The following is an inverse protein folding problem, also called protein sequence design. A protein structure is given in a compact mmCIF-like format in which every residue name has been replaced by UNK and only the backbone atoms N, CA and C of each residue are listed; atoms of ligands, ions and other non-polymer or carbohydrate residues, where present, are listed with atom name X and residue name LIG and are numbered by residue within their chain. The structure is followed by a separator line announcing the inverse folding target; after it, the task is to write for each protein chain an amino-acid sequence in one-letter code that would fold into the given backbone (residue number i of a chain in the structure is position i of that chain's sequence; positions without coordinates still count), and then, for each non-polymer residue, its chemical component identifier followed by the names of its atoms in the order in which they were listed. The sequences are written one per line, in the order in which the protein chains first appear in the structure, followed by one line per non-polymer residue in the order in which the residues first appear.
data_IF_109211544862
#
_entry.id   IF_109211544862
#
_cell.length_a   1.000
_cell.length_b   1.000
_cell.length_c   1.000
_cell.angle_alpha   90.00
_cell.angle_beta   90.00
_cell.angle_gamma   90.00
#
_symmetry.space_group_name_H-M   'P 1'
#
loop_
_entity.id
_entity.type
_entity.pdbx_description
1 polymer ?
#
# COMPACT_ATOMS: atom_id res chain seq x y z
N UNK A 1 10.69 22.79 34.76
CA UNK A 1 10.10 23.10 33.28
C UNK A 1 9.61 22.36 32.50
N UNK A 2 8.33 21.65 32.52
CA UNK A 2 8.62 20.56 31.60
C UNK A 2 8.67 21.01 29.84
N UNK A 3 9.76 20.40 29.16
CA UNK A 3 9.22 20.13 27.83
C UNK A 3 8.83 20.16 27.40
N UNK A 4 7.43 20.13 26.95
CA UNK A 4 6.10 19.84 26.66
C UNK A 4 6.35 19.94 24.99
N UNK A 5 5.71 19.51 24.22
CA UNK A 5 5.09 18.98 22.65
C UNK A 5 5.17 21.08 22.00
N UNK A 6 6.37 21.24 21.07
CA UNK A 6 6.19 22.25 20.60
C UNK A 6 5.51 22.46 19.11
N UNK A 7 4.51 21.86 19.64
CA UNK A 7 3.26 22.77 18.37
C UNK A 7 3.33 21.65 17.68
N UNK A 8 2.11 21.60 16.37
CA UNK A 8 2.21 20.85 14.95
C UNK A 8 2.74 22.18 14.05
N UNK A 9 3.70 21.39 12.75
CA UNK A 9 3.78 22.46 11.94
C UNK A 9 2.48 22.34 11.11
N UNK A 10 2.47 23.54 9.88
CA UNK A 10 1.25 23.19 9.00
C UNK A 10 1.55 23.53 7.86
N UNK A 11 1.88 22.34 6.92
CA UNK A 11 3.12 22.86 5.76
C UNK A 11 1.90 23.22 4.76
N UNK A 12 2.07 23.86 3.43
CA UNK A 12 1.65 24.46 2.35
C UNK A 12 1.30 22.79 1.70
N UNK A 13 -0.43 22.97 1.39
CA UNK A 13 -0.48 21.21 0.31
C UNK A 13 -0.14 21.48 -0.47
N UNK A 14 0.28 20.98 -1.13
CA UNK A 14 0.55 20.62 -2.65
C UNK A 14 -0.32 19.90 -3.19
N UNK A 15 -1.69 20.21 -3.24
CA UNK A 15 -2.64 19.59 -4.13
C UNK A 15 -2.71 19.72 -5.42
N UNK A 16 -2.46 21.47 -5.38
CA UNK A 16 -2.91 21.47 -7.02
C UNK A 16 -1.70 21.01 -8.24
N UNK A 17 -0.69 20.45 -7.27
CA UNK A 17 0.37 19.98 -8.68
C UNK A 17 -0.26 18.63 -9.60
N UNK A 18 -1.52 18.15 -9.17
CA UNK A 18 -2.26 17.25 -10.10
C UNK A 18 -3.68 17.35 -9.75
N UNK A 19 -4.29 18.45 -9.33
CA UNK A 19 -5.56 18.59 -9.38
C UNK A 19 -6.33 18.33 -10.68
N UNK A 20 -5.22 19.21 -11.75
CA UNK A 20 -6.23 19.24 -12.88
C UNK A 20 -5.48 17.82 -13.87
N UNK A 21 -5.28 17.13 -13.68
CA UNK A 21 -4.79 16.24 -14.53
C UNK A 21 -5.97 15.29 -15.29
N UNK A 22 -6.00 14.26 -16.06
CA UNK A 22 -6.49 13.54 -16.57
C UNK A 22 -6.35 12.26 -15.36
N UNK A 23 -7.43 11.46 -15.30
CA UNK A 23 -7.14 9.84 -15.43
C UNK A 23 -6.60 9.16 -16.26
N UNK A 24 -5.92 8.29 -16.07
CA UNK A 24 -5.10 7.71 -17.13
C UNK A 24 -5.02 6.01 -16.97
N UNK A 25 -5.27 5.33 -17.56
CA UNK A 25 -4.56 4.11 -17.59
C UNK A 25 -2.93 3.93 -17.86
N UNK A 26 -3.00 3.16 -16.54
CA UNK A 26 -1.36 2.68 -16.31
C UNK A 26 -0.93 2.11 -17.24
N UNK A 27 -0.42 1.94 -18.26
CA UNK A 27 0.22 1.14 -19.43
C UNK A 27 1.41 -0.08 -18.47
N UNK A 28 1.06 -1.01 -18.59
CA UNK A 28 1.71 -1.99 -18.04
C UNK A 28 2.01 -3.59 -19.06
N UNK A 29 3.10 -4.06 -19.34
CA UNK A 29 3.39 -4.98 -20.01
C UNK A 29 2.54 -6.56 -19.61
N UNK A 30 2.81 -7.23 -20.56
CA UNK A 30 1.97 -8.61 -20.36
C UNK A 30 2.93 -9.52 -19.68
N UNK A 31 4.49 -8.98 -19.65
CA UNK A 31 5.51 -9.77 -19.09
C UNK A 31 6.07 -9.05 -17.89
N UNK A 32 5.36 -7.70 -17.81
CA UNK A 32 6.07 -7.37 -16.01
C UNK A 32 6.50 -8.09 -15.15
N UNK A 33 6.90 -7.95 -14.06
CA UNK A 33 7.56 -8.24 -12.89
C UNK A 33 7.23 -7.27 -11.96
N UNK A 34 6.20 -6.97 -11.20
CA UNK A 34 5.83 -6.19 -10.00
C UNK A 34 5.43 -7.26 -9.06
N UNK A 35 5.78 -6.52 -7.53
CA UNK A 35 6.33 -6.83 -6.24
C UNK A 35 4.99 -5.63 -5.60
N UNK A 36 4.62 -6.94 -4.93
CA UNK A 36 3.42 -7.04 -4.28
C UNK A 36 3.62 -6.88 -2.20
N UNK A 37 3.82 -5.85 -1.92
CA UNK A 37 4.67 -5.97 -0.55
C UNK A 37 3.59 -6.85 0.30
N UNK A 38 3.61 -7.83 1.28
CA UNK A 38 3.04 -7.62 2.36
C UNK A 38 3.19 -7.13 3.50
N UNK A 39 3.26 -6.31 3.48
CA UNK A 39 3.69 -5.50 4.45
C UNK A 39 3.24 -3.53 4.19
N UNK A 40 2.33 -3.37 3.22
CA UNK A 40 2.19 -2.30 2.55
C UNK A 40 0.80 -1.73 3.75
N UNK A 41 0.78 -1.70 4.73
CA UNK A 41 0.02 -1.05 5.58
C UNK A 41 0.74 -0.98 7.14
N UNK A 42 0.15 -0.03 7.84
CA UNK A 42 1.04 0.16 9.34
C UNK A 42 0.93 -0.81 10.07
N UNK A 43 -0.06 -2.16 9.95
CA UNK A 43 0.25 -3.78 10.57
C UNK A 43 1.18 -4.34 10.51
N UNK A 44 0.80 -5.38 11.81
CA UNK A 44 2.01 -6.45 11.24
C UNK A 44 1.44 -7.06 10.11
N UNK A 45 2.44 -7.71 9.03
CA UNK A 45 2.46 -8.21 7.65
C UNK A 45 1.63 -9.56 8.09
N UNK A 46 0.98 -9.47 6.50
CA UNK A 46 0.19 -10.63 5.79
C UNK A 46 0.72 -11.66 5.92
N UNK A 47 -0.02 -12.47 6.69
CA UNK A 47 0.68 -14.43 6.39
C UNK A 47 0.29 -14.58 4.73
N UNK A 48 1.32 -14.88 4.31
CA UNK A 48 1.46 -15.53 2.63
C UNK A 48 0.66 -16.89 2.64
N UNK A 49 -0.57 -16.66 1.76
CA UNK A 49 -1.63 -17.70 1.11
C UNK A 49 -1.13 -18.52 -0.05
N UNK A 50 -0.22 -17.77 -0.76
CA UNK A 50 0.53 -18.34 -2.04
C UNK A 50 1.35 -19.03 -2.10
N UNK A 51 2.25 -19.92 -2.96
CA UNK A 51 3.62 -20.47 -3.07
C UNK A 51 3.86 -19.93 -4.23
N UNK A 52 5.42 -20.00 -4.13
CA UNK A 52 6.00 -19.63 -5.41
C UNK A 52 5.83 -20.68 -6.61
N UNK A 53 5.65 -19.38 -7.95
CA UNK A 53 5.36 -20.19 -9.11
C UNK A 53 3.70 -19.96 -9.23
N UNK A 54 2.99 -20.32 -8.18
CA UNK A 54 1.53 -20.47 -7.86
C UNK A 54 0.87 -19.11 -8.95
N UNK A 55 0.24 -19.73 -10.01
CA UNK A 55 -0.88 -18.50 -10.66
C UNK A 55 -1.91 -18.16 -9.83
N UNK A 56 -2.12 -16.73 -9.85
CA UNK A 56 -3.00 -16.12 -9.23
C UNK A 56 -3.99 -15.47 -9.63
N UNK A 57 -5.57 -15.18 -9.77
CA UNK A 57 -6.53 -14.66 -10.54
C UNK A 57 -6.09 -13.07 -10.18
N UNK A 58 -6.76 -11.79 -10.97
CA UNK A 58 -7.15 -10.74 -10.41
C UNK A 58 -8.23 -10.88 -9.36
N UNK A 59 -7.59 -10.13 -8.43
CA UNK A 59 -9.04 -9.76 -7.01
C UNK A 59 -8.94 -11.11 -6.28
N UNK A 60 -7.42 -12.35 -6.45
CA UNK A 60 -7.07 -13.25 -5.67
C UNK A 60 -6.81 -12.70 -4.26
N UNK A 61 -7.19 -13.06 -3.49
CA UNK A 61 -6.67 -12.87 -1.80
C UNK A 61 -5.21 -13.85 -1.86
N UNK A 62 -3.86 -13.07 -1.70
CA UNK A 62 -2.19 -13.91 -1.89
C UNK A 62 -1.91 -13.49 -0.15
N UNK A 63 -2.17 -12.49 0.69
CA UNK A 63 -2.16 -12.50 1.94
C UNK A 63 -3.32 -12.28 2.69
N UNK A 64 -3.29 -13.13 4.30
CA UNK A 64 -4.44 -12.92 5.20
C UNK A 64 -3.80 -12.12 6.01
N UNK A 65 -4.62 -10.98 6.47
CA UNK A 65 -4.28 -10.43 7.54
C UNK A 65 -3.74 -10.82 9.12
N UNK A 66 -2.95 -10.65 9.91
CA UNK A 66 -2.18 -11.22 11.03
C UNK A 66 -2.25 -10.30 12.00
N UNK A 67 -2.56 -10.67 13.05
CA UNK A 67 -2.02 -9.59 14.47
C UNK A 67 -3.44 -8.54 14.41
N UNK A 68 -3.47 -7.51 15.44
CA UNK A 68 -4.73 -6.70 15.73
C UNK A 68 -4.75 -5.60 14.94
N UNK A 69 -3.45 -5.33 14.54
CA UNK A 69 -4.27 -4.55 13.15
C UNK A 69 -3.44 -4.72 12.22
N UNK A 70 -3.96 -4.85 10.94
CA UNK A 70 -3.39 -5.39 9.91
C UNK A 70 -4.91 -5.52 8.38
N UNK A 71 -4.61 -5.75 7.49
CA UNK A 71 -5.05 -6.02 6.42
C UNK A 71 -4.89 -7.17 5.36
N UNK A 72 -5.74 -7.64 4.69
CA UNK A 72 -5.60 -8.40 3.49
C UNK A 72 -5.18 -7.99 1.85
N UNK A 73 -4.36 -8.43 1.21
CA UNK A 73 -3.43 -8.07 0.14
C UNK A 73 -4.47 -9.51 -0.65
N UNK A 74 -4.70 -8.30 -2.15
CA UNK A 74 -4.74 -9.07 -3.04
C UNK A 74 -4.17 -8.85 -4.35
#
# INVERSE_FOLDING_TARGET
MTNGFIGGIHPDYKKTLTADKPIEKLSYEKDEIVSIPLSQHIGAPAQELVKKKEQVLCGQKIGASKGFISTNIH
#
